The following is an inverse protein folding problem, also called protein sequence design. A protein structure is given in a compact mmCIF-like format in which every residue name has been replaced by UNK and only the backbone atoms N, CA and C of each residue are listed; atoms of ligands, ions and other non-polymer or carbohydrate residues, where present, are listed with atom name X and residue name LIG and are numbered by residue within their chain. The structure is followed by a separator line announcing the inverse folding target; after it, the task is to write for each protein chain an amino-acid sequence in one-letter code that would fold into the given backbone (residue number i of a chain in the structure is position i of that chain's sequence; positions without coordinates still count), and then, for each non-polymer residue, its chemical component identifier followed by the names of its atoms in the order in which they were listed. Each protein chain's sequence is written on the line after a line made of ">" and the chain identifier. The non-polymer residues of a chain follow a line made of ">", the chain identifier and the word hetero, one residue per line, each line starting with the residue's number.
data_IF_121366877032
#
_entry.id   IF_121366877032
#
_cell.length_a   1.000
_cell.length_b   1.000
_cell.length_c   1.000
_cell.angle_alpha   90.00
_cell.angle_beta   90.00
_cell.angle_gamma   90.00
#
_symmetry.space_group_name_H-M   'P 1'
#
loop_
_entity.id
_entity.type
_entity.pdbx_description
1 polymer ?
#
# COMPACT_ATOMS: atom_id res chain seq x y z
N UNK A 1 -10.59 -62.35 8.95
CA UNK A 1 -9.35 -61.96 8.05
C UNK A 1 -9.24 -60.48 9.01
N UNK A 2 -8.63 -59.51 9.18
CA UNK A 2 -7.32 -59.14 9.48
C UNK A 2 -6.05 -59.71 8.72
N UNK A 3 -6.17 -58.31 8.10
CA UNK A 3 -4.41 -57.23 7.93
C UNK A 3 -4.46 -56.36 8.50
N UNK A 4 -3.58 -55.50 9.38
CA UNK A 4 -2.40 -55.43 8.92
C UNK A 4 -2.03 -54.65 8.16
N UNK A 5 -1.58 -53.23 8.53
CA UNK A 5 -0.69 -52.53 9.74
C UNK A 5 -0.16 -51.16 9.24
N UNK A 6 0.04 -50.49 10.59
CA UNK A 6 0.99 -49.26 10.48
C UNK A 6 1.30 -48.62 8.99
N UNK A 7 0.72 -47.40 8.70
CA UNK A 7 1.32 -46.32 7.87
C UNK A 7 1.55 -44.99 8.68
N UNK A 8 2.66 -45.53 9.75
CA UNK A 8 3.43 -44.53 9.72
C UNK A 8 4.07 -43.05 9.19
N UNK A 9 3.99 -42.11 10.33
CA UNK A 9 4.43 -40.57 10.43
C UNK A 9 5.02 -40.42 8.92
N UNK A 10 4.23 -39.72 8.30
CA UNK A 10 4.62 -38.76 7.44
C UNK A 10 4.46 -37.07 7.83
N UNK A 11 5.44 -37.02 9.21
CA UNK A 11 5.92 -35.80 9.40
C UNK A 11 6.67 -35.22 8.70
N UNK A 12 5.99 -34.99 7.34
CA UNK A 12 6.82 -34.02 6.34
C UNK A 12 7.47 -33.26 7.40
N UNK A 13 9.10 -32.86 7.14
CA UNK A 13 10.07 -31.64 7.61
C UNK A 13 9.48 -30.68 6.76
N UNK A 14 8.18 -29.98 7.17
CA UNK A 14 8.58 -28.60 6.45
C UNK A 14 9.80 -27.70 6.99
N UNK A 15 10.16 -27.26 6.09
CA UNK A 15 11.57 -26.30 5.87
C UNK A 15 10.73 -24.98 6.79
N UNK A 16 10.84 -24.73 8.46
CA UNK A 16 10.22 -23.61 8.82
C UNK A 16 11.82 -22.89 8.96
N UNK A 17 12.02 -22.51 7.01
CA UNK A 17 12.53 -21.11 7.03
C UNK A 17 11.80 -20.16 7.50
N UNK A 18 11.75 -19.58 8.94
CA UNK A 18 11.32 -18.42 9.73
C UNK A 18 11.88 -17.58 8.67
N UNK A 19 11.42 -16.52 7.20
CA UNK A 19 11.68 -15.77 6.66
C UNK A 19 11.08 -14.55 7.93
N UNK A 20 12.58 -13.70 8.23
CA UNK A 20 12.53 -12.68 8.75
C UNK A 20 11.88 -11.69 7.64
N UNK A 21 10.60 -10.93 7.89
CA UNK A 21 10.45 -9.90 7.30
C UNK A 21 10.72 -8.94 8.33
N UNK A 22 11.30 -7.72 7.32
CA UNK A 22 11.99 -6.56 7.57
C UNK A 22 10.27 -5.84 7.86
N UNK A 23 10.25 -5.12 9.12
CA UNK A 23 9.23 -4.04 9.17
C UNK A 23 9.78 -2.93 8.82
N UNK A 24 9.42 -2.56 7.39
CA UNK A 24 9.75 -1.46 6.84
C UNK A 24 9.10 -0.26 7.34
N UNK A 25 7.98 -0.21 8.07
CA UNK A 25 7.54 0.90 8.66
C UNK A 25 7.70 1.74 9.95
N UNK A 26 8.75 0.58 10.34
CA UNK A 26 9.12 1.21 11.68
C UNK A 26 10.54 0.96 11.76
N UNK A 27 11.05 0.85 10.75
CA UNK A 27 12.64 0.90 10.26
C UNK A 27 13.32 2.00 10.34
N UNK A 28 12.78 3.24 11.26
CA UNK A 28 13.06 4.55 11.45
C UNK A 28 13.23 4.96 12.68
N UNK A 29 12.17 3.90 13.80
CA UNK A 29 12.00 4.59 15.29
C UNK A 29 12.60 5.16 16.23
N UNK A 30 14.09 4.63 15.78
CA UNK A 30 14.87 5.94 16.35
C UNK A 30 15.11 7.24 15.63
N UNK A 31 14.78 7.10 14.54
CA UNK A 31 15.13 8.64 14.02
C UNK A 31 15.36 9.79 14.72
N UNK A 32 16.28 10.56 14.56
CA UNK A 32 16.42 11.94 15.20
C UNK A 32 16.35 12.90 14.19
N UNK A 33 15.85 14.15 14.22
CA UNK A 33 15.56 14.98 13.33
C UNK A 33 13.70 14.77 12.82
N UNK A 34 13.22 16.46 12.19
CA UNK A 34 11.70 16.06 11.76
C UNK A 34 11.51 15.31 11.09
N UNK A 35 10.34 14.70 11.25
CA UNK A 35 9.65 13.86 10.20
C UNK A 35 9.07 14.80 9.54
N UNK A 36 8.76 14.27 7.96
CA UNK A 36 7.30 15.57 7.17
C UNK A 36 5.85 14.79 7.23
N UNK A 37 5.20 15.45 7.05
CA UNK A 37 3.85 15.46 7.49
C UNK A 37 3.40 15.57 5.91
N UNK A 38 2.77 14.21 5.63
CA UNK A 38 1.75 13.88 4.65
C UNK A 38 0.53 13.81 4.62
N UNK A 39 0.02 14.70 4.47
CA UNK A 39 -2.05 14.76 3.90
C UNK A 39 -2.24 14.36 3.18
N UNK A 40 -2.85 13.17 2.60
CA UNK A 40 -3.39 12.69 1.33
C UNK A 40 -4.88 12.54 1.17
N UNK A 41 -5.57 13.65 0.02
CA UNK A 41 -6.53 13.59 -0.48
C UNK A 41 -7.11 12.76 -1.30
N UNK A 42 -7.81 11.85 -0.80
CA UNK A 42 -8.62 10.78 -1.91
C UNK A 42 -9.90 11.49 -2.82
N UNK A 43 -9.22 11.89 -4.15
CA UNK A 43 -10.73 12.84 -4.77
C UNK A 43 -11.41 12.49 -5.92
N UNK A 44 -12.60 12.09 -6.71
CA UNK A 44 -13.20 11.98 -7.44
C UNK A 44 -13.61 13.13 -8.22
N UNK A 45 -13.44 14.13 -7.75
CA UNK A 45 -13.57 15.80 -7.93
C UNK A 45 -13.24 16.58 -7.08
N UNK A 46 -12.23 17.72 -7.42
CA UNK A 46 -11.42 18.66 -6.19
C UNK A 46 -12.88 19.16 -4.94
N UNK A 47 -14.10 18.98 -5.87
CA UNK A 47 -15.25 19.55 -4.73
C UNK A 47 -16.00 18.36 -3.63
N UNK A 48 -15.67 16.89 -4.10
CA UNK A 48 -15.66 15.71 -3.30
C UNK A 48 -14.32 15.34 -3.30
N UNK A 49 -14.23 14.93 -1.87
CA UNK A 49 -13.58 14.16 -1.60
C UNK A 49 -13.99 13.47 -0.33
N UNK A 50 -13.47 11.46 -0.06
CA UNK A 50 -13.87 10.74 0.27
C UNK A 50 -12.65 10.30 1.18
N UNK A 51 -13.24 10.17 2.67
CA UNK A 51 -12.06 10.06 3.83
C UNK A 51 -12.78 8.77 4.31
N UNK A 52 -13.80 8.18 4.09
CA UNK A 52 -14.52 6.84 4.15
C UNK A 52 -13.21 6.02 3.92
N UNK A 53 -12.45 4.77 4.95
CA UNK A 53 -11.61 4.07 4.44
C UNK A 53 -12.19 2.76 3.87
N UNK A 54 -13.39 2.28 3.89
CA UNK A 54 -14.18 1.28 3.65
C UNK A 54 -14.58 1.41 1.80
N UNK A 55 -14.89 2.82 1.67
CA UNK A 55 -15.75 3.46 0.41
C UNK A 55 -14.18 3.27 -0.64
N UNK A 56 -13.29 4.03 -0.01
CA UNK A 56 -11.90 3.93 -0.72
C UNK A 56 -11.18 2.33 -0.98
N UNK A 57 -11.24 1.79 -0.36
CA UNK A 57 -11.02 0.58 -0.43
C UNK A 57 -11.73 -0.49 -1.30
N UNK A 58 -12.48 0.24 -1.66
CA UNK A 58 -13.80 -0.61 -2.86
C UNK A 58 -13.41 0.04 -3.99
N UNK A 59 -13.35 1.28 -4.05
CA UNK A 59 -12.78 2.13 -5.34
C UNK A 59 -11.46 1.58 -5.61
N UNK A 60 -10.12 1.47 -4.56
CA UNK A 60 -9.47 1.23 -4.94
C UNK A 60 -9.38 -0.10 -5.55
N UNK A 61 -9.89 -1.19 -4.98
CA UNK A 61 -9.84 -2.77 -5.37
C UNK A 61 -10.67 -3.33 -7.10
N UNK A 62 -11.48 -1.88 -7.38
CA UNK A 62 -12.53 -2.33 -8.73
C UNK A 62 -11.56 -2.15 -9.97
N UNK A 63 -10.31 -1.20 -9.61
CA UNK A 63 -9.38 -1.25 -11.12
C UNK A 63 -8.55 -2.25 -11.04
N UNK A 64 -8.16 -2.99 -9.79
CA UNK A 64 -7.66 -4.25 -9.77
C UNK A 64 -8.13 -5.39 -10.29
N UNK A 65 -8.79 -5.60 -8.96
CA UNK A 65 -9.58 -7.03 -9.06
C UNK A 65 -10.22 -7.58 -10.16
N UNK A 66 -11.09 -6.71 -10.61
CA UNK A 66 -11.95 -7.63 -12.04
C UNK A 66 -10.62 -7.21 -13.09
N UNK A 67 -10.21 -5.98 -13.63
CA UNK A 67 -8.99 -6.22 -14.61
C UNK A 67 -8.22 -7.42 -14.74
N UNK A 68 -7.77 -7.95 -13.15
CA UNK A 68 -6.56 -9.32 -13.23
C UNK A 68 -7.52 -10.18 -13.30
N UNK A 69 -9.10 -10.48 -13.24
CA UNK A 69 -9.98 -11.38 -13.34
C UNK A 69 -10.29 -12.38 -15.13
N UNK A 70 -9.63 -11.20 -15.89
CA UNK A 70 -9.89 -11.19 -16.97
C UNK A 70 -8.38 -12.03 -17.98
N UNK A 71 -9.49 -12.52 -19.16
CA UNK A 71 -8.49 -13.36 -19.35
C UNK A 71 -7.93 -12.62 -20.74
N UNK A 72 -6.87 -12.35 -21.41
CA UNK A 72 -6.29 -12.23 -22.38
C UNK A 72 -4.69 -12.99 -22.63
N UNK A 73 -4.28 -13.38 -23.78
CA UNK A 73 -3.56 -13.96 -24.58
C UNK A 73 -2.31 -13.00 -24.60
N UNK A 74 -2.47 -11.77 -24.44
CA UNK A 74 -1.72 -10.80 -25.01
C UNK A 74 -1.29 -9.98 -23.26
N UNK A 75 -1.48 -10.92 -22.25
CA UNK A 75 -1.14 -9.88 -21.17
C UNK A 75 -1.60 -9.01 -20.46
N UNK A 76 -2.94 -8.12 -21.48
CA UNK A 76 -3.51 -6.57 -20.93
C UNK A 76 -4.10 -6.55 -20.39
N UNK A 77 -4.27 -6.91 -19.10
CA UNK A 77 -4.66 -7.29 -18.14
C UNK A 77 -3.71 -6.86 -16.81
N UNK A 78 -3.00 -7.82 -17.06
CA UNK A 78 -1.55 -7.48 -16.15
C UNK A 78 -0.51 -6.45 -16.58
N UNK A 79 -0.28 -5.92 -18.10
CA UNK A 79 0.21 -4.89 -18.22
C UNK A 79 -0.24 -3.59 -17.93
N UNK A 80 -1.78 -3.56 -17.75
CA UNK A 80 -2.69 -2.48 -17.64
C UNK A 80 -2.09 -2.39 -15.75
N UNK A 81 -2.46 -3.45 -15.01
CA UNK A 81 -2.38 -3.09 -13.47
C UNK A 81 -1.05 -2.74 -13.07
N UNK A 82 0.07 -3.32 -13.74
CA UNK A 82 1.48 -3.24 -13.56
C UNK A 82 1.88 -1.47 -13.91
N UNK A 83 1.51 -0.73 -15.16
CA UNK A 83 1.18 0.64 -15.34
C UNK A 83 0.60 1.21 -14.64
N UNK A 84 -0.67 0.80 -13.86
CA UNK A 84 -1.21 1.66 -12.85
C UNK A 84 -0.40 1.77 -11.67
N UNK A 85 0.26 0.68 -11.20
CA UNK A 85 1.15 0.41 -10.13
C UNK A 85 2.63 1.11 -9.55
N UNK A 86 2.85 1.64 -10.90
CA UNK A 86 4.28 2.12 -11.39
C UNK A 86 3.82 3.97 -11.58
N UNK A 87 2.47 4.25 -11.84
CA UNK A 87 1.71 5.49 -11.45
C UNK A 87 1.71 5.72 -10.38
N UNK A 88 1.28 4.45 -9.48
CA UNK A 88 1.52 4.69 -7.78
C UNK A 88 2.99 4.92 -7.02
N UNK A 89 3.97 4.26 -7.69
CA UNK A 89 4.93 4.27 -7.21
C UNK A 89 5.69 6.00 -7.58
N UNK A 90 5.55 6.17 -8.57
CA UNK A 90 6.07 7.57 -9.01
C UNK A 90 5.36 8.73 -8.23
N UNK A 91 3.84 8.97 -8.23
CA UNK A 91 3.81 9.86 -7.44
C UNK A 91 4.38 9.52 -6.01
N UNK A 92 4.84 8.25 -5.43
CA UNK A 92 5.24 8.48 -3.64
C UNK A 92 6.50 8.78 -3.97
N UNK A 93 7.46 8.54 -5.11
CA UNK A 93 8.72 9.05 -5.05
C UNK A 93 8.73 10.28 -5.09
N UNK A 94 7.85 10.93 -6.34
CA UNK A 94 7.71 12.72 -6.06
C UNK A 94 7.44 13.20 -4.23
N UNK A 95 7.18 12.70 -2.93
CA UNK A 95 6.93 12.87 -2.43
C UNK A 95 8.48 12.79 -1.44
N UNK A 96 9.26 12.04 -1.65
CA UNK A 96 10.45 11.23 -1.49
C UNK A 96 11.50 12.34 -1.68
N UNK A 97 11.08 12.72 -3.12
CA UNK A 97 11.75 14.13 -3.67
C UNK A 97 12.08 14.95 -2.49
N UNK A 98 10.33 15.24 -1.70
CA UNK A 98 10.08 16.81 -1.17
C UNK A 98 10.90 16.38 0.43
N UNK A 99 10.73 14.84 0.79
CA UNK A 99 11.59 14.75 1.91
C UNK A 99 12.99 15.02 1.82
N UNK A 100 13.76 14.31 1.09
CA UNK A 100 15.21 15.11 0.62
C UNK A 100 15.62 16.19 0.82
N UNK A 101 15.20 16.58 -0.25
CA UNK A 101 15.37 18.01 -0.25
C UNK A 101 14.99 18.91 1.05
N UNK A 102 13.37 19.03 1.52
CA UNK A 102 13.29 19.70 2.38
C UNK A 102 12.61 18.81 3.56
N UNK A 103 13.36 18.53 4.76
CA UNK A 103 12.92 17.32 5.89
C UNK A 103 11.99 18.45 6.65
N UNK A 104 10.96 17.75 7.37
CA UNK A 104 9.96 18.56 7.93
C UNK A 104 8.88 19.49 7.60
N UNK A 105 8.88 18.83 6.08
CA UNK A 105 8.02 20.16 5.69
C UNK A 105 6.55 19.42 6.05
N UNK A 106 5.13 20.31 5.46
CA UNK A 106 4.12 19.70 5.75
C UNK A 106 3.45 19.33 4.12
N UNK A 107 3.21 18.49 3.75
CA UNK A 107 2.61 17.98 2.20
C UNK A 107 1.32 17.83 1.96
N UNK A 108 0.91 18.48 1.25
CA UNK A 108 -1.13 18.23 0.70
C UNK A 108 -0.27 17.49 -0.51
N UNK A 109 -1.20 16.28 -0.82
CA UNK A 109 -0.92 15.35 -1.94
C UNK A 109 -2.50 14.82 -1.96
N UNK A 110 -2.69 15.60 -3.01
CA UNK A 110 -3.92 15.21 -3.83
C UNK A 110 -4.13 14.10 -4.58
N UNK A 111 -4.82 13.34 -4.73
CA UNK A 111 -4.85 11.96 -5.82
C UNK A 111 -6.03 11.67 -6.11
N UNK A 112 -6.48 10.85 -7.26
CA UNK A 112 -7.84 10.36 -7.27
C UNK A 112 -8.13 9.15 -6.06
N UNK A 113 -9.60 8.96 -6.44
CA UNK A 113 -9.76 8.72 -4.68
C UNK A 113 -9.19 6.94 -4.69
N UNK A 114 -9.43 6.16 -6.22
CA UNK A 114 -9.32 5.14 -6.17
C UNK A 114 -7.33 4.54 -5.83
N UNK A 115 -6.93 5.66 -5.63
CA UNK A 115 -5.11 5.67 -5.45
C UNK A 115 -5.26 5.96 -4.50
N UNK A 116 -5.66 6.29 -3.42
CA UNK A 116 -5.43 6.86 -1.79
C UNK A 116 -5.05 5.46 -1.21
N UNK A 117 -5.78 4.38 -0.91
CA UNK A 117 -5.16 3.17 -0.20
C UNK A 117 -3.93 2.71 -0.56
N UNK A 118 -3.60 2.57 -1.66
CA UNK A 118 -2.38 2.22 -2.33
C UNK A 118 -1.18 3.14 -1.90
N UNK A 119 -1.72 4.25 -2.05
CA UNK A 119 -0.41 5.45 -1.46
C UNK A 119 -0.32 5.93 -0.58
N UNK A 120 -1.14 5.38 0.68
CA UNK A 120 -1.09 5.55 2.13
C UNK A 120 -0.58 4.23 2.28
N UNK A 121 -0.67 3.39 1.63
CA UNK A 121 0.03 1.64 2.14
C UNK A 121 1.50 1.81 1.66
N UNK A 122 2.04 2.38 0.67
CA UNK A 122 3.29 2.42 0.33
C UNK A 122 4.41 3.63 0.96
N UNK A 123 3.36 4.49 0.77
CA UNK A 123 4.08 6.02 2.30
C UNK A 123 4.27 5.53 3.62
N UNK A 124 3.15 4.82 3.97
CA UNK A 124 3.12 3.71 5.78
C UNK A 124 4.67 3.31 5.76
N UNK A 125 5.01 2.90 4.46
CA UNK A 125 6.72 2.23 4.42
C UNK A 125 7.98 3.20 4.12
N UNK A 126 7.72 4.37 4.22
CA UNK A 126 8.61 5.55 3.94
C UNK A 126 9.00 6.19 5.21
N UNK A 127 10.58 5.80 5.39
CA UNK A 127 11.11 6.53 6.38
C UNK A 127 11.26 7.95 6.27
N UNK A 128 10.75 8.61 7.86
CA UNK A 128 10.70 9.74 8.43
C UNK A 128 9.79 10.58 7.61
N UNK A 129 8.59 9.90 7.35
CA UNK A 129 7.05 10.16 6.90
C UNK A 129 6.39 10.08 8.21
N UNK A 130 5.03 11.18 8.28
CA UNK A 130 4.06 11.09 8.90
C UNK A 130 2.82 11.10 8.22
N UNK A 131 2.02 9.94 7.68
CA UNK A 131 0.61 10.23 7.33
C UNK A 131 -0.16 10.96 7.89
N UNK A 132 -0.74 11.81 7.60
CA UNK A 132 -1.72 12.77 8.61
C UNK A 132 -3.12 12.30 8.06
N UNK A 133 -4.07 11.90 9.23
CA UNK A 133 -5.24 11.47 8.88
C UNK A 133 -6.02 12.93 8.14
N UNK A 134 -6.92 12.39 7.16
CA UNK A 134 -7.95 13.94 6.55
C UNK A 134 -9.02 14.07 7.52
N UNK A 135 -9.25 13.14 8.03
CA UNK A 135 -10.70 12.83 9.15
C UNK A 135 -10.14 13.89 10.34
N UNK A 136 -9.23 13.49 10.68
CA UNK A 136 -8.47 14.82 11.51
C UNK A 136 -8.40 15.60 11.27
N UNK A 137 -7.97 16.20 10.25
CA UNK A 137 -7.22 17.86 9.94
C UNK A 137 -8.61 18.38 9.26
N UNK A 138 -9.70 17.42 8.62
CA UNK A 138 -11.04 18.58 7.76
C UNK A 138 -12.15 18.34 8.74
N UNK A 139 -12.03 18.39 9.89
CA UNK A 139 -12.99 18.75 10.64
C UNK A 139 -13.99 20.08 10.28
N UNK A 140 -15.10 19.75 9.90
CA UNK A 140 -16.13 20.86 10.29
C UNK A 140 -16.74 20.69 11.33
#
# INVERSE_FOLDING_TARGET
>A
MKQRVLSACLMALMPVCAQAQIDLANLDKDMVGPRTEVLVLGSVHLSEHDTDPEALQVLAESNVRPTLAAVSVQHYPQIWVQGWGIRNLRMVANILEVVRDHPGSRVLSIVGASHKPWFDGWLGQVSGVDIVDAQDVLKE
#
